data_IF_976671804064
#
_entry.id   IF_976671804064
#
_cell.length_a   1.000
_cell.length_b   1.000
_cell.length_c   1.000
_cell.angle_alpha   90.00
_cell.angle_beta   90.00
_cell.angle_gamma   90.00
#
_symmetry.space_group_name_H-M   'P 1'
#
loop_
_entity.id
_entity.type
_entity.pdbx_description
1 polymer ?
2 non-polymer ?
3 water ?
#
# COMPACT_ATOMS: atom_id res chain seq x y z
N UNK A 1 6.17 -19.37 15.86
CA UNK A 1 5.80 -20.61 15.10
C UNK A 1 4.61 -20.25 14.24
N UNK A 2 3.91 -21.27 13.72
CA UNK A 2 2.74 -21.06 12.86
C UNK A 2 3.18 -20.41 11.55
N UNK A 3 2.23 -19.86 10.78
CA UNK A 3 2.54 -19.18 9.54
C UNK A 3 3.10 -17.84 9.95
N UNK A 4 4.40 -17.65 9.78
CA UNK A 4 5.03 -16.38 10.15
C UNK A 4 4.73 -15.32 9.10
N UNK A 5 4.22 -14.19 9.53
CA UNK A 5 3.85 -13.10 8.64
C UNK A 5 4.56 -11.84 9.10
N UNK A 6 5.10 -11.07 8.16
CA UNK A 6 5.77 -9.82 8.50
C UNK A 6 5.13 -8.72 7.65
N UNK A 7 4.70 -7.65 8.31
CA UNK A 7 4.03 -6.54 7.64
C UNK A 7 4.75 -5.22 7.91
N UNK A 8 4.81 -4.34 6.90
CA UNK A 8 5.46 -3.05 7.06
C UNK A 8 4.43 -1.92 7.12
N UNK A 9 4.72 -0.91 7.94
CA UNK A 9 3.82 0.23 8.08
C UNK A 9 2.55 -0.03 8.87
N UNK A 10 2.70 -0.58 10.08
CA UNK A 10 1.56 -0.92 10.93
C UNK A 10 1.13 0.11 11.98
N UNK A 11 1.40 1.40 11.77
CA UNK A 11 1.02 2.39 12.77
C UNK A 11 -0.38 2.96 12.54
N UNK A 12 -1.02 2.52 11.46
CA UNK A 12 -2.35 2.97 11.08
C UNK A 12 -2.70 2.38 9.72
N UNK A 13 -3.85 2.75 9.18
CA UNK A 13 -4.25 2.27 7.87
C UNK A 13 -4.53 0.78 7.82
N UNK A 14 -4.49 0.21 6.63
CA UNK A 14 -4.75 -1.22 6.50
C UNK A 14 -3.66 -2.06 7.15
N UNK A 15 -2.46 -1.50 7.29
CA UNK A 15 -1.37 -2.23 7.90
C UNK A 15 -1.74 -2.65 9.30
N UNK A 16 -2.04 -1.67 10.15
CA UNK A 16 -2.43 -1.93 11.52
C UNK A 16 -3.65 -2.86 11.58
N UNK A 17 -4.64 -2.56 10.74
CA UNK A 17 -5.85 -3.35 10.68
C UNK A 17 -5.61 -4.78 10.24
N UNK A 18 -4.62 -4.97 9.37
CA UNK A 18 -4.29 -6.29 8.85
C UNK A 18 -3.53 -7.11 9.90
N UNK A 19 -2.62 -6.47 10.64
CA UNK A 19 -1.86 -7.17 11.67
C UNK A 19 -2.78 -7.74 12.74
N UNK A 20 -3.62 -6.89 13.33
CA UNK A 20 -4.53 -7.35 14.36
C UNK A 20 -5.55 -8.35 13.82
N UNK A 21 -5.95 -8.19 12.57
CA UNK A 21 -6.90 -9.12 11.95
C UNK A 21 -6.27 -10.51 11.88
N UNK A 22 -4.98 -10.55 11.57
CA UNK A 22 -4.28 -11.82 11.45
C UNK A 22 -4.01 -12.44 12.82
N UNK A 23 -3.40 -11.65 13.70
CA UNK A 23 -3.05 -12.09 15.04
C UNK A 23 -4.25 -12.56 15.88
N UNK A 24 -5.43 -11.97 15.64
CA UNK A 24 -6.66 -12.31 16.37
C UNK A 24 -7.50 -13.40 15.72
N UNK A 25 -7.06 -13.93 14.59
CA UNK A 25 -7.79 -14.97 13.87
C UNK A 25 -8.13 -16.15 14.78
N UNK A 26 -9.39 -16.63 14.74
CA UNK A 26 -9.86 -17.75 15.56
C UNK A 26 -8.97 -19.01 15.54
N UNK A 27 -8.41 -19.34 14.37
CA UNK A 27 -7.56 -20.53 14.22
C UNK A 27 -6.20 -20.38 14.90
N UNK A 28 -5.84 -19.16 15.28
CA UNK A 28 -4.56 -18.88 15.93
C UNK A 28 -3.36 -19.46 15.16
N UNK A 29 -3.45 -19.43 13.84
CA UNK A 29 -2.40 -19.99 12.98
C UNK A 29 -1.35 -19.02 12.43
N UNK A 30 -1.43 -17.74 12.79
CA UNK A 30 -0.48 -16.75 12.29
C UNK A 30 0.30 -16.09 13.42
N UNK A 31 1.61 -16.01 13.25
CA UNK A 31 2.47 -15.33 14.21
C UNK A 31 2.76 -14.04 13.45
N UNK A 32 2.49 -12.89 14.05
CA UNK A 32 2.63 -11.61 13.35
C UNK A 32 3.72 -10.65 13.81
N UNK A 33 4.52 -10.19 12.85
CA UNK A 33 5.57 -9.21 13.12
C UNK A 33 5.14 -7.92 12.44
N UNK A 34 4.56 -7.03 13.23
CA UNK A 34 4.10 -5.75 12.76
C UNK A 34 5.24 -4.77 12.95
N UNK A 35 5.78 -4.24 11.87
CA UNK A 35 6.88 -3.30 11.98
C UNK A 35 6.39 -1.87 11.85
N UNK A 36 7.07 -0.96 12.55
CA UNK A 36 6.71 0.45 12.53
C UNK A 36 8.00 1.23 12.38
N UNK A 37 7.94 2.39 11.73
CA UNK A 37 9.12 3.23 11.53
C UNK A 37 9.53 3.80 12.88
N UNK A 38 8.54 4.28 13.62
CA UNK A 38 8.76 4.86 14.94
C UNK A 38 7.96 4.06 15.95
N UNK A 39 8.65 3.44 16.89
CA UNK A 39 7.97 2.66 17.90
C UNK A 39 7.03 3.49 18.77
N UNK A 40 7.26 4.80 18.86
CA UNK A 40 6.40 5.64 19.67
C UNK A 40 5.00 5.78 19.10
N UNK A 41 4.73 5.07 18.02
CA UNK A 41 3.41 5.11 17.40
C UNK A 41 2.77 3.73 17.53
N UNK A 42 3.36 2.85 18.34
CA UNK A 42 2.84 1.50 18.54
C UNK A 42 1.60 1.42 19.44
N UNK A 43 1.24 2.54 20.06
CA UNK A 43 0.09 2.58 20.94
C UNK A 43 -1.18 2.06 20.30
N UNK A 44 -1.56 2.66 19.18
CA UNK A 44 -2.76 2.27 18.45
C UNK A 44 -2.82 0.78 18.16
N UNK A 45 -1.70 0.23 17.73
CA UNK A 45 -1.64 -1.18 17.41
C UNK A 45 -2.00 -2.02 18.65
N UNK A 46 -1.35 -1.73 19.77
CA UNK A 46 -1.57 -2.44 21.02
C UNK A 46 -2.98 -2.30 21.59
N UNK A 47 -3.54 -1.10 21.50
CA UNK A 47 -4.91 -0.84 21.95
C UNK A 47 -5.89 -1.62 21.07
N UNK A 48 -5.60 -1.69 19.77
CA UNK A 48 -6.45 -2.43 18.85
C UNK A 48 -6.31 -3.93 19.10
N UNK A 49 -5.10 -4.35 19.47
CA UNK A 49 -4.80 -5.74 19.74
C UNK A 49 -5.54 -6.21 20.99
N UNK A 50 -5.58 -5.34 22.00
CA UNK A 50 -6.27 -5.65 23.24
C UNK A 50 -7.78 -5.66 22.99
N UNK A 51 -8.23 -4.80 22.07
CA UNK A 51 -9.65 -4.70 21.73
C UNK A 51 -10.16 -5.99 21.07
N UNK A 52 -9.29 -6.67 20.35
CA UNK A 52 -9.65 -7.93 19.69
C UNK A 52 -9.12 -9.10 20.50
N UNK A 53 -8.68 -8.81 21.72
CA UNK A 53 -8.13 -9.82 22.63
C UNK A 53 -7.23 -10.81 21.89
N UNK A 54 -6.10 -10.31 21.38
CA UNK A 54 -5.15 -11.18 20.68
C UNK A 54 -4.34 -11.96 21.70
N UNK A 55 -4.28 -13.28 21.53
CA UNK A 55 -3.54 -14.14 22.46
C UNK A 55 -2.09 -13.67 22.60
N UNK A 56 -1.52 -13.80 23.80
CA UNK A 56 -0.14 -13.36 24.02
C UNK A 56 0.82 -14.15 23.13
N UNK A 57 1.73 -13.44 22.47
CA UNK A 57 2.69 -14.09 21.61
C UNK A 57 2.27 -14.26 20.16
N UNK A 58 1.13 -13.68 19.77
CA UNK A 58 0.70 -13.79 18.40
C UNK A 58 1.05 -12.51 17.65
N UNK A 59 1.47 -11.48 18.38
CA UNK A 59 1.80 -10.21 17.76
C UNK A 59 3.06 -9.62 18.39
N UNK A 60 4.01 -9.22 17.55
CA UNK A 60 5.26 -8.63 17.98
C UNK A 60 5.55 -7.42 17.12
N UNK A 61 6.01 -6.34 17.74
CA UNK A 61 6.32 -5.12 17.03
C UNK A 61 7.82 -4.92 16.89
N UNK A 62 8.25 -4.56 15.68
CA UNK A 62 9.65 -4.32 15.40
C UNK A 62 9.77 -2.95 14.76
N UNK A 63 10.84 -2.23 15.05
CA UNK A 63 11.05 -0.95 14.41
C UNK A 63 11.78 -1.29 13.10
N UNK A 64 11.21 -0.87 11.99
CA UNK A 64 11.81 -1.12 10.69
C UNK A 64 11.60 0.12 9.82
N UNK A 65 12.71 0.72 9.42
CA UNK A 65 12.71 1.91 8.56
C UNK A 65 13.09 1.44 7.15
N UNK A 66 12.11 1.35 6.26
CA UNK A 66 12.36 0.89 4.88
C UNK A 66 13.34 1.74 4.08
N UNK A 67 13.62 2.94 4.56
CA UNK A 67 14.56 3.80 3.87
C UNK A 67 15.98 3.43 4.23
N UNK A 68 16.15 2.43 5.08
CA UNK A 68 17.47 2.02 5.53
C UNK A 68 17.68 0.53 5.47
N UNK A 69 18.55 0.09 4.56
CA UNK A 69 18.86 -1.32 4.37
C UNK A 69 19.44 -1.95 5.63
N UNK A 70 20.03 -1.12 6.49
CA UNK A 70 20.59 -1.58 7.77
C UNK A 70 19.46 -1.91 8.75
N UNK A 71 18.36 -1.15 8.65
CA UNK A 71 17.20 -1.37 9.50
C UNK A 71 16.50 -2.63 8.99
N UNK A 72 16.43 -2.78 7.68
CA UNK A 72 15.78 -3.95 7.09
C UNK A 72 16.48 -5.26 7.49
N UNK A 73 17.80 -5.27 7.46
CA UNK A 73 18.57 -6.47 7.81
C UNK A 73 18.45 -6.83 9.29
N UNK A 74 18.56 -5.83 10.15
CA UNK A 74 18.45 -6.02 11.61
C UNK A 74 17.09 -6.60 11.98
N UNK A 75 16.03 -6.04 11.42
CA UNK A 75 14.70 -6.53 11.70
C UNK A 75 14.59 -7.99 11.26
N UNK A 76 15.25 -8.32 10.15
CA UNK A 76 15.23 -9.69 9.64
C UNK A 76 15.85 -10.69 10.63
N UNK A 77 16.77 -10.20 11.46
CA UNK A 77 17.42 -11.06 12.45
C UNK A 77 16.55 -11.25 13.69
N UNK A 78 15.62 -10.33 13.92
CA UNK A 78 14.72 -10.39 15.07
C UNK A 78 13.64 -11.46 14.90
N UNK A 79 13.47 -11.95 13.68
CA UNK A 79 12.48 -12.98 13.39
C UNK A 79 12.99 -14.30 13.96
N UNK A 80 12.67 -14.54 15.22
CA UNK A 80 13.09 -15.74 15.93
C UNK A 80 12.82 -17.06 15.21
N UNK A 81 11.67 -17.17 14.55
CA UNK A 81 11.37 -18.40 13.81
C UNK A 81 12.36 -18.61 12.68
N UNK A 82 13.14 -17.56 12.41
CA UNK A 82 14.14 -17.62 11.36
C UNK A 82 13.55 -17.99 10.02
N UNK A 83 12.32 -17.54 9.77
CA UNK A 83 11.62 -17.83 8.54
C UNK A 83 10.48 -16.84 8.43
N UNK A 84 10.12 -16.48 7.20
CA UNK A 84 9.02 -15.57 6.94
C UNK A 84 8.24 -16.26 5.84
N UNK A 85 6.97 -16.55 6.11
CA UNK A 85 6.11 -17.25 5.14
C UNK A 85 5.33 -16.29 4.28
N UNK A 86 4.91 -15.18 4.87
CA UNK A 86 4.15 -14.16 4.16
C UNK A 86 4.73 -12.79 4.46
N UNK A 87 5.17 -12.09 3.42
CA UNK A 87 5.72 -10.75 3.58
C UNK A 87 4.67 -9.84 2.97
N UNK A 88 4.28 -8.81 3.70
CA UNK A 88 3.28 -7.87 3.22
C UNK A 88 3.99 -6.54 3.15
N UNK A 89 4.18 -6.05 1.93
CA UNK A 89 4.83 -4.78 1.70
C UNK A 89 3.70 -3.76 1.63
N UNK A 90 3.56 -3.03 2.72
CA UNK A 90 2.49 -2.07 2.84
C UNK A 90 2.92 -0.64 3.04
N UNK A 91 4.04 -0.43 3.71
CA UNK A 91 4.53 0.93 3.97
C UNK A 91 4.41 1.81 2.73
N UNK A 92 3.93 3.04 2.91
CA UNK A 92 3.77 3.96 1.79
C UNK A 92 3.44 5.40 2.18
N UNK A 93 3.72 6.34 1.28
CA UNK A 93 3.43 7.74 1.51
C UNK A 93 2.62 8.27 0.34
N UNK A 94 1.84 9.31 0.59
CA UNK A 94 1.03 9.92 -0.45
C UNK A 94 1.61 11.29 -0.66
N UNK A 95 1.20 11.96 -1.72
CA UNK A 95 1.69 13.32 -2.03
C UNK A 95 0.64 13.98 -2.90
N UNK A 96 0.20 15.16 -2.47
CA UNK A 96 -0.84 15.90 -3.18
C UNK A 96 -0.41 17.33 -3.45
N UNK A 97 -0.81 17.86 -4.59
CA UNK A 97 -0.46 19.22 -4.94
C UNK A 97 0.12 19.30 -6.34
N UNK A 98 0.13 20.50 -6.94
CA UNK A 98 0.68 20.63 -8.30
C UNK A 98 2.16 20.28 -8.29
N UNK A 99 2.58 19.56 -9.33
CA UNK A 99 3.96 19.12 -9.50
C UNK A 99 4.98 20.21 -9.14
N UNK A 100 4.77 21.41 -9.67
CA UNK A 100 5.70 22.52 -9.41
C UNK A 100 5.72 23.02 -7.97
N UNK A 101 4.73 22.65 -7.18
CA UNK A 101 4.68 23.08 -5.79
C UNK A 101 5.34 22.07 -4.83
N UNK A 102 5.55 20.84 -5.29
CA UNK A 102 6.17 19.78 -4.49
C UNK A 102 7.67 19.94 -4.32
N UNK A 103 8.14 19.88 -3.08
CA UNK A 103 9.57 20.01 -2.84
C UNK A 103 10.28 18.77 -3.36
N UNK A 104 11.51 18.94 -3.82
CA UNK A 104 12.32 17.84 -4.36
C UNK A 104 12.53 16.69 -3.36
N UNK A 105 12.77 17.04 -2.10
CA UNK A 105 12.99 16.05 -1.08
C UNK A 105 11.73 15.24 -0.80
N UNK A 106 10.57 15.87 -0.95
CA UNK A 106 9.29 15.20 -0.75
C UNK A 106 9.10 14.16 -1.84
N UNK A 107 9.42 14.55 -3.06
CA UNK A 107 9.31 13.64 -4.20
C UNK A 107 10.29 12.49 -4.02
N UNK A 108 11.49 12.82 -3.55
CA UNK A 108 12.53 11.81 -3.36
C UNK A 108 12.14 10.82 -2.27
N UNK A 109 11.41 11.29 -1.26
CA UNK A 109 10.98 10.44 -0.15
C UNK A 109 9.91 9.45 -0.53
N UNK A 110 8.94 9.89 -1.32
CA UNK A 110 7.85 9.01 -1.75
C UNK A 110 8.37 7.83 -2.59
N UNK A 111 9.35 8.09 -3.46
CA UNK A 111 9.94 7.03 -4.29
C UNK A 111 10.79 6.12 -3.42
N UNK A 112 11.59 6.74 -2.57
CA UNK A 112 12.47 6.05 -1.66
C UNK A 112 11.69 5.09 -0.79
N UNK A 113 10.59 5.57 -0.22
CA UNK A 113 9.76 4.73 0.64
C UNK A 113 8.90 3.75 -0.14
N UNK A 114 8.08 4.26 -1.05
CA UNK A 114 7.16 3.40 -1.80
C UNK A 114 7.78 2.39 -2.73
N UNK A 115 8.78 2.82 -3.49
CA UNK A 115 9.40 1.94 -4.46
C UNK A 115 10.66 1.26 -4.00
N UNK A 116 11.68 2.03 -3.65
CA UNK A 116 12.95 1.46 -3.24
C UNK A 116 12.77 0.66 -1.96
N UNK A 117 11.98 1.20 -1.04
CA UNK A 117 11.69 0.52 0.22
C UNK A 117 11.21 -0.89 -0.07
N UNK A 118 10.32 -1.05 -1.03
CA UNK A 118 9.81 -2.38 -1.42
C UNK A 118 10.93 -3.19 -2.07
N UNK A 119 11.85 -2.51 -2.75
CA UNK A 119 12.99 -3.19 -3.35
C UNK A 119 13.90 -3.73 -2.25
N UNK A 120 14.17 -2.92 -1.23
CA UNK A 120 15.01 -3.36 -0.10
C UNK A 120 14.43 -4.57 0.63
N UNK A 121 13.10 -4.62 0.77
CA UNK A 121 12.43 -5.72 1.45
C UNK A 121 12.54 -7.02 0.66
N UNK A 122 12.30 -6.93 -0.64
CA UNK A 122 12.37 -8.08 -1.53
C UNK A 122 13.78 -8.64 -1.66
N UNK A 123 14.78 -7.77 -1.71
CA UNK A 123 16.15 -8.24 -1.83
C UNK A 123 16.53 -9.03 -0.59
N UNK A 124 16.09 -8.55 0.57
CA UNK A 124 16.39 -9.22 1.84
C UNK A 124 15.62 -10.51 2.04
N UNK A 125 14.35 -10.53 1.64
CA UNK A 125 13.52 -11.72 1.84
C UNK A 125 13.25 -12.65 0.66
N UNK A 126 13.46 -12.20 -0.57
CA UNK A 126 13.22 -13.05 -1.74
C UNK A 126 14.14 -14.27 -1.84
N UNK A 127 15.46 -14.08 -1.67
CA UNK A 127 16.40 -15.22 -1.78
C UNK A 127 15.98 -16.46 -0.99
N UNK A 128 15.78 -16.30 0.32
CA UNK A 128 15.39 -17.41 1.18
C UNK A 128 14.11 -18.11 0.72
N UNK A 129 13.14 -17.34 0.25
CA UNK A 129 11.89 -17.92 -0.21
C UNK A 129 12.11 -18.78 -1.45
N UNK A 130 13.04 -18.37 -2.31
CA UNK A 130 13.32 -19.13 -3.52
C UNK A 130 14.04 -20.42 -3.17
N UNK A 131 14.93 -20.34 -2.19
CA UNK A 131 15.69 -21.50 -1.73
C UNK A 131 14.75 -22.54 -1.12
N UNK A 132 13.72 -22.09 -0.42
CA UNK A 132 12.74 -23.00 0.19
C UNK A 132 11.78 -23.51 -0.86
N UNK A 133 11.60 -22.71 -1.90
CA UNK A 133 10.66 -23.07 -2.95
C UNK A 133 9.24 -22.70 -2.54
N UNK A 134 9.11 -21.74 -1.62
CA UNK A 134 7.81 -21.30 -1.16
C UNK A 134 7.87 -20.02 -0.35
N UNK A 135 6.80 -19.25 -0.47
CA UNK A 135 6.68 -18.00 0.22
C UNK A 135 5.59 -17.22 -0.47
N UNK A 136 5.09 -16.19 0.18
CA UNK A 136 4.05 -15.36 -0.38
C UNK A 136 4.35 -13.93 -0.02
N UNK A 137 4.27 -13.07 -1.02
CA UNK A 137 4.52 -11.66 -0.84
C UNK A 137 3.25 -10.96 -1.31
N UNK A 138 2.71 -10.10 -0.47
CA UNK A 138 1.50 -9.36 -0.85
C UNK A 138 1.92 -7.92 -0.83
N UNK A 139 1.52 -7.18 -1.84
CA UNK A 139 1.92 -5.78 -1.90
C UNK A 139 0.66 -4.92 -1.97
N UNK A 140 0.65 -3.84 -1.20
CA UNK A 140 -0.48 -2.94 -1.20
C UNK A 140 -0.43 -2.03 -2.42
N UNK A 141 -1.37 -2.24 -3.33
CA UNK A 141 -1.43 -1.44 -4.53
C UNK A 141 -2.43 -0.32 -4.35
N UNK A 142 -2.85 0.24 -5.47
CA UNK A 142 -3.83 1.32 -5.48
C UNK A 142 -4.34 1.42 -6.90
N UNK A 143 -5.58 1.84 -7.08
CA UNK A 143 -6.06 2.00 -8.45
C UNK A 143 -5.35 3.23 -9.01
N UNK A 144 -4.65 3.96 -8.14
CA UNK A 144 -3.88 5.10 -8.57
C UNK A 144 -2.58 4.58 -9.18
N UNK A 145 -2.45 3.25 -9.18
CA UNK A 145 -1.28 2.63 -9.76
C UNK A 145 -1.70 2.00 -11.08
N UNK A 146 -2.98 2.14 -11.42
CA UNK A 146 -3.58 1.59 -12.64
C UNK A 146 -4.10 2.67 -13.62
N UNK A 147 -4.18 3.91 -13.14
CA UNK A 147 -4.64 5.04 -13.93
C UNK A 147 -4.10 6.30 -13.27
N UNK A 148 -3.79 7.32 -14.07
CA UNK A 148 -3.24 8.57 -13.54
C UNK A 148 -4.31 9.48 -12.99
N UNK A 149 -4.01 10.17 -11.91
CA UNK A 149 -4.97 11.08 -11.26
C UNK A 149 -4.35 12.45 -11.11
N UNK A 150 -5.09 13.49 -11.52
CA UNK A 150 -4.55 14.84 -11.40
C UNK A 150 -4.12 15.17 -9.98
N UNK A 151 -3.09 16.00 -9.85
CA UNK A 151 -2.54 16.42 -8.57
C UNK A 151 -1.89 15.32 -7.72
N UNK A 152 -1.87 14.09 -8.24
CA UNK A 152 -1.24 12.97 -7.54
C UNK A 152 -0.10 12.40 -8.38
N UNK A 153 0.48 13.26 -9.22
CA UNK A 153 1.55 12.87 -10.14
C UNK A 153 2.61 11.93 -9.61
N UNK A 154 3.30 12.33 -8.55
CA UNK A 154 4.37 11.52 -7.97
C UNK A 154 3.83 10.31 -7.22
N UNK A 155 2.63 10.44 -6.66
CA UNK A 155 2.04 9.33 -5.94
C UNK A 155 1.75 8.20 -6.94
N UNK A 156 1.11 8.55 -8.07
CA UNK A 156 0.79 7.58 -9.12
C UNK A 156 2.07 7.02 -9.74
N UNK A 157 3.11 7.84 -9.80
CA UNK A 157 4.38 7.40 -10.34
C UNK A 157 4.87 6.23 -9.50
N UNK A 158 4.89 6.41 -8.18
CA UNK A 158 5.34 5.35 -7.27
C UNK A 158 4.48 4.09 -7.32
N UNK A 159 3.16 4.24 -7.42
CA UNK A 159 2.25 3.09 -7.49
C UNK A 159 2.34 2.37 -8.85
N UNK A 160 2.54 3.13 -9.93
CA UNK A 160 2.71 2.56 -11.28
C UNK A 160 4.03 1.79 -11.24
N UNK A 161 5.01 2.34 -10.52
CA UNK A 161 6.31 1.69 -10.36
C UNK A 161 6.18 0.28 -9.75
N UNK A 162 5.35 0.15 -8.70
CA UNK A 162 5.14 -1.14 -8.03
C UNK A 162 4.51 -2.14 -8.97
N UNK A 163 3.60 -1.66 -9.82
CA UNK A 163 2.94 -2.51 -10.79
C UNK A 163 3.96 -3.13 -11.74
N UNK A 164 4.92 -2.31 -12.19
CA UNK A 164 5.94 -2.77 -13.12
C UNK A 164 6.95 -3.64 -12.44
N UNK A 165 7.38 -3.27 -11.24
CA UNK A 165 8.35 -4.06 -10.50
C UNK A 165 7.79 -5.44 -10.24
N UNK A 166 6.53 -5.50 -9.81
CA UNK A 166 5.86 -6.76 -9.49
C UNK A 166 5.51 -7.65 -10.64
N UNK A 167 5.06 -7.07 -11.75
CA UNK A 167 4.71 -7.87 -12.91
C UNK A 167 5.95 -8.56 -13.48
N UNK A 168 7.09 -7.89 -13.37
CA UNK A 168 8.37 -8.40 -13.83
C UNK A 168 8.79 -9.60 -12.99
N UNK A 169 8.82 -9.42 -11.67
CA UNK A 169 9.18 -10.50 -10.75
C UNK A 169 8.24 -11.68 -10.93
N UNK A 170 6.95 -11.40 -11.03
CA UNK A 170 5.97 -12.45 -11.18
C UNK A 170 6.33 -13.39 -12.31
N UNK A 171 6.68 -12.84 -13.47
CA UNK A 171 7.05 -13.67 -14.62
C UNK A 171 8.22 -14.61 -14.29
N UNK A 172 9.15 -14.13 -13.48
CA UNK A 172 10.31 -14.92 -13.08
C UNK A 172 10.04 -15.95 -11.96
N UNK A 173 9.25 -15.54 -10.95
CA UNK A 173 8.93 -16.38 -9.79
C UNK A 173 7.96 -17.54 -10.04
N UNK A 174 7.16 -17.44 -11.10
CA UNK A 174 6.20 -18.48 -11.43
C UNK A 174 6.73 -19.91 -11.15
N UNK A 175 7.94 -20.25 -11.64
CA UNK A 175 8.50 -21.60 -11.41
C UNK A 175 9.09 -21.87 -10.02
N UNK A 176 9.49 -20.83 -9.30
CA UNK A 176 10.09 -20.99 -7.98
C UNK A 176 9.12 -21.33 -6.86
N UNK A 177 7.82 -21.36 -7.17
CA UNK A 177 6.84 -21.66 -6.15
C UNK A 177 6.48 -20.54 -5.18
N UNK A 178 7.10 -19.36 -5.33
CA UNK A 178 6.79 -18.24 -4.45
C UNK A 178 5.77 -17.36 -5.17
N UNK A 179 4.70 -17.00 -4.47
CA UNK A 179 3.63 -16.18 -5.04
C UNK A 179 3.72 -14.73 -4.65
N UNK A 180 3.34 -13.87 -5.58
CA UNK A 180 3.38 -12.43 -5.41
C UNK A 180 2.07 -11.86 -5.93
N UNK A 181 1.38 -11.11 -5.07
CA UNK A 181 0.10 -10.51 -5.43
C UNK A 181 0.01 -9.06 -5.00
N UNK A 182 -0.72 -8.29 -5.79
CA UNK A 182 -0.95 -6.88 -5.54
C UNK A 182 -2.42 -6.76 -5.14
N UNK A 183 -2.70 -5.96 -4.12
CA UNK A 183 -4.07 -5.75 -3.66
C UNK A 183 -4.44 -4.34 -4.08
N UNK A 184 -5.24 -4.21 -5.11
CA UNK A 184 -5.62 -2.90 -5.62
C UNK A 184 -6.75 -2.27 -4.84
N UNK A 185 -6.37 -1.37 -3.93
CA UNK A 185 -7.33 -0.66 -3.09
C UNK A 185 -7.85 0.61 -3.73
N UNK A 186 -9.12 0.90 -3.45
CA UNK A 186 -9.72 2.13 -3.92
C UNK A 186 -9.58 2.96 -2.65
N UNK A 187 -10.45 3.94 -2.42
CA UNK A 187 -10.32 4.74 -1.19
C UNK A 187 -10.85 3.96 0.02
N UNK A 188 -10.13 4.02 1.14
CA UNK A 188 -10.55 3.32 2.34
C UNK A 188 -10.76 4.35 3.42
N UNK A 189 -11.85 4.20 4.17
CA UNK A 189 -12.21 5.14 5.22
C UNK A 189 -11.10 5.50 6.19
N UNK A 190 -10.48 6.63 5.90
CA UNK A 190 -9.41 7.18 6.70
C UNK A 190 -9.80 8.65 6.87
N UNK A 191 -10.32 8.97 8.04
CA UNK A 191 -10.72 10.35 8.36
C UNK A 191 -9.56 11.29 8.10
N UNK A 192 -8.36 10.86 8.50
CA UNK A 192 -7.14 11.63 8.30
C UNK A 192 -6.92 11.92 6.82
N UNK A 193 -7.32 10.98 5.96
CA UNK A 193 -7.17 11.14 4.50
C UNK A 193 -7.91 12.38 4.01
N UNK A 194 -9.20 12.49 4.34
CA UNK A 194 -9.99 13.63 3.91
C UNK A 194 -9.64 14.94 4.63
N UNK A 195 -8.74 14.86 5.61
CA UNK A 195 -8.32 16.04 6.34
C UNK A 195 -6.94 16.52 5.91
N UNK A 196 -6.15 15.60 5.33
CA UNK A 196 -4.83 15.95 4.84
C UNK A 196 -5.03 16.82 3.60
N UNK A 197 -6.03 16.47 2.80
CA UNK A 197 -6.35 17.22 1.60
C UNK A 197 -6.87 18.61 1.97
N UNK A 198 -6.22 19.63 1.43
CA UNK A 198 -6.64 20.99 1.71
C UNK A 198 -5.45 21.88 2.04
N UNK A 199 -4.97 22.60 1.02
CA UNK A 199 -3.83 23.49 1.21
C UNK A 199 -3.98 24.77 0.39
N UNK A 200 -4.42 25.86 1.04
CA UNK A 200 -4.60 27.14 0.36
C UNK A 200 -3.29 27.91 0.12
N UNK A 201 -3.09 29.01 0.84
CA UNK A 201 -1.92 29.88 0.70
C UNK A 201 -0.55 29.26 0.33
N UNK A 202 -0.06 28.32 1.16
CA UNK A 202 1.24 27.69 0.91
C UNK A 202 1.36 27.17 -0.53
N UNK A 203 0.29 26.60 -1.05
CA UNK A 203 0.29 26.08 -2.41
C UNK A 203 0.17 27.25 -3.39
N UNK A 204 -0.66 28.22 -3.03
CA UNK A 204 -0.89 29.39 -3.88
C UNK A 204 0.36 30.18 -4.25
N UNK A 205 1.29 30.37 -3.32
CA UNK A 205 2.50 31.12 -3.63
C UNK A 205 3.58 30.30 -4.35
N UNK A 206 3.24 29.07 -4.73
CA UNK A 206 4.17 28.20 -5.43
C UNK A 206 3.57 27.63 -6.70
N UNK A 207 2.51 28.28 -7.18
CA UNK A 207 1.83 27.86 -8.39
C UNK A 207 1.08 29.09 -8.90
N UNK A 208 0.19 28.92 -9.88
CA UNK A 208 -0.58 30.03 -10.41
C UNK A 208 -2.05 29.91 -10.02
N UNK A 209 -2.75 31.03 -10.04
CA UNK A 209 -4.16 31.07 -9.65
C UNK A 209 -5.06 30.10 -10.42
N UNK A 210 -4.65 29.70 -11.62
CA UNK A 210 -5.47 28.78 -12.41
C UNK A 210 -5.25 27.32 -12.02
N UNK A 211 -4.03 26.99 -11.61
CA UNK A 211 -3.74 25.63 -11.18
C UNK A 211 -4.36 25.47 -9.79
N UNK A 212 -4.24 26.53 -8.99
CA UNK A 212 -4.79 26.56 -7.64
C UNK A 212 -6.29 26.32 -7.72
N UNK A 213 -6.96 27.06 -8.59
CA UNK A 213 -8.39 26.91 -8.77
C UNK A 213 -8.74 25.48 -9.18
N UNK A 214 -7.86 24.83 -9.94
CA UNK A 214 -8.09 23.45 -10.37
C UNK A 214 -7.89 22.47 -9.22
N UNK A 215 -6.95 22.80 -8.34
CA UNK A 215 -6.64 21.98 -7.18
C UNK A 215 -7.87 21.95 -6.30
N UNK A 216 -8.51 23.10 -6.16
CA UNK A 216 -9.72 23.24 -5.36
C UNK A 216 -10.80 22.33 -5.94
N UNK A 217 -11.00 22.41 -7.26
CA UNK A 217 -12.00 21.58 -7.92
C UNK A 217 -11.71 20.10 -7.71
N UNK A 218 -10.45 19.71 -7.79
CA UNK A 218 -10.07 18.32 -7.60
C UNK A 218 -10.37 17.87 -6.18
N UNK A 219 -10.06 18.73 -5.20
CA UNK A 219 -10.32 18.43 -3.80
C UNK A 219 -11.81 18.24 -3.54
N UNK A 220 -12.63 19.08 -4.15
CA UNK A 220 -14.07 18.99 -3.99
C UNK A 220 -14.54 17.64 -4.50
N UNK A 221 -14.10 17.28 -5.70
CA UNK A 221 -14.45 16.02 -6.33
C UNK A 221 -13.93 14.81 -5.54
N UNK A 222 -12.74 14.95 -5.00
CA UNK A 222 -12.09 13.90 -4.23
C UNK A 222 -12.94 13.57 -2.99
N UNK A 223 -13.43 14.62 -2.32
CA UNK A 223 -14.25 14.47 -1.13
C UNK A 223 -15.52 13.71 -1.44
N UNK A 224 -16.09 13.94 -2.62
CA UNK A 224 -17.30 13.22 -3.04
C UNK A 224 -17.09 11.73 -3.19
N UNK A 225 -16.06 11.37 -3.96
CA UNK A 225 -15.73 9.97 -4.23
C UNK A 225 -15.45 9.21 -2.92
N UNK A 226 -14.70 9.84 -2.02
CA UNK A 226 -14.35 9.23 -0.76
C UNK A 226 -15.60 8.93 0.04
N UNK A 227 -16.46 9.93 0.15
CA UNK A 227 -17.72 9.79 0.89
C UNK A 227 -18.60 8.70 0.28
N UNK A 228 -18.81 8.77 -1.03
CA UNK A 228 -19.65 7.80 -1.72
C UNK A 228 -19.00 6.47 -2.04
N UNK A 229 -17.72 6.29 -1.75
CA UNK A 229 -17.10 5.01 -2.10
C UNK A 229 -16.02 4.45 -1.19
N UNK A 230 -15.65 5.17 -0.13
CA UNK A 230 -14.62 4.66 0.76
C UNK A 230 -15.08 3.35 1.40
N UNK A 231 -14.19 2.36 1.43
CA UNK A 231 -14.50 1.05 2.00
C UNK A 231 -14.01 0.90 3.43
N UNK A 232 -14.59 -0.08 4.14
CA UNK A 232 -14.21 -0.35 5.52
C UNK A 232 -12.87 -1.09 5.52
N UNK A 233 -11.95 -0.70 6.41
CA UNK A 233 -10.64 -1.36 6.46
C UNK A 233 -10.81 -2.86 6.66
N UNK A 234 -11.91 -3.26 7.31
CA UNK A 234 -12.20 -4.67 7.55
C UNK A 234 -12.48 -5.39 6.23
N UNK A 235 -13.10 -4.69 5.29
CA UNK A 235 -13.44 -5.27 4.00
C UNK A 235 -12.18 -5.46 3.15
N UNK A 236 -11.31 -4.46 3.18
CA UNK A 236 -10.05 -4.46 2.45
C UNK A 236 -9.09 -5.49 3.03
N UNK A 237 -8.87 -5.42 4.34
CA UNK A 237 -8.01 -6.35 5.06
C UNK A 237 -8.40 -7.80 4.80
N UNK A 238 -9.68 -8.07 4.62
CA UNK A 238 -10.12 -9.42 4.36
C UNK A 238 -9.69 -9.89 2.97
N UNK A 239 -9.51 -8.93 2.04
CA UNK A 239 -9.09 -9.28 0.69
C UNK A 239 -7.67 -9.81 0.78
N UNK A 240 -6.89 -9.20 1.66
CA UNK A 240 -5.51 -9.64 1.86
C UNK A 240 -5.52 -11.10 2.28
N UNK A 241 -6.52 -11.48 3.07
CA UNK A 241 -6.66 -12.86 3.53
C UNK A 241 -7.13 -13.81 2.44
N UNK A 242 -7.95 -13.31 1.52
CA UNK A 242 -8.44 -14.14 0.41
C UNK A 242 -7.23 -14.49 -0.49
N UNK A 243 -6.39 -13.49 -0.75
CA UNK A 243 -5.20 -13.67 -1.56
C UNK A 243 -4.29 -14.63 -0.86
N UNK A 244 -4.01 -14.32 0.40
CA UNK A 244 -3.15 -15.10 1.27
C UNK A 244 -3.53 -16.58 1.34
N UNK A 245 -4.81 -16.88 1.24
CA UNK A 245 -5.27 -18.27 1.31
C UNK A 245 -5.49 -18.95 -0.04
N UNK A 246 -5.54 -18.19 -1.12
CA UNK A 246 -5.74 -18.78 -2.44
C UNK A 246 -4.63 -19.79 -2.77
N UNK A 247 -4.99 -21.00 -3.23
CA UNK A 247 -4.01 -22.04 -3.58
C UNK A 247 -3.14 -21.61 -4.76
N UNK A 248 -3.79 -21.01 -5.77
CA UNK A 248 -3.12 -20.49 -6.96
C UNK A 248 -3.59 -19.05 -7.11
N UNK A 249 -2.93 -18.12 -6.39
CA UNK A 249 -3.32 -16.72 -6.46
C UNK A 249 -3.00 -16.03 -7.79
N UNK A 250 -3.79 -15.01 -8.10
CA UNK A 250 -3.61 -14.21 -9.31
C UNK A 250 -2.66 -13.08 -8.97
N UNK A 251 -2.20 -12.35 -9.98
CA UNK A 251 -1.29 -11.24 -9.75
C UNK A 251 -2.02 -10.05 -9.12
N UNK A 252 -3.30 -9.90 -9.43
CA UNK A 252 -4.08 -8.79 -8.88
C UNK A 252 -5.39 -9.16 -8.24
N UNK A 253 -5.68 -8.49 -7.13
CA UNK A 253 -6.91 -8.65 -6.38
C UNK A 253 -7.47 -7.24 -6.24
N UNK A 254 -8.70 -7.04 -6.70
CA UNK A 254 -9.32 -5.72 -6.60
C UNK A 254 -10.31 -5.72 -5.44
N UNK A 255 -10.11 -4.80 -4.49
CA UNK A 255 -10.99 -4.72 -3.33
C UNK A 255 -12.38 -4.17 -3.63
N UNK A 256 -12.52 -3.55 -4.79
CA UNK A 256 -13.79 -2.99 -5.20
C UNK A 256 -13.87 -3.13 -6.71
N UNK A 257 -15.08 -3.15 -7.25
CA UNK A 257 -15.25 -3.29 -8.69
C UNK A 257 -15.74 -2.00 -9.38
N UNK A 258 -16.01 -0.97 -8.59
CA UNK A 258 -16.51 0.28 -9.17
C UNK A 258 -15.58 1.01 -10.13
N UNK A 259 -14.26 0.84 -9.97
CA UNK A 259 -13.32 1.54 -10.84
C UNK A 259 -12.90 0.76 -12.08
N UNK A 260 -13.46 -0.43 -12.24
CA UNK A 260 -13.11 -1.26 -13.39
C UNK A 260 -13.56 -0.76 -14.76
N UNK A 261 -14.73 -0.06 -14.85
CA UNK A 261 -15.16 0.42 -16.17
C UNK A 261 -14.24 1.52 -16.71
N UNK A 262 -13.79 2.38 -15.81
CA UNK A 262 -12.89 3.48 -16.13
C UNK A 262 -11.49 2.98 -16.55
N UNK A 263 -11.17 1.77 -16.11
CA UNK A 263 -9.88 1.17 -16.42
C UNK A 263 -9.95 0.51 -17.81
N UNK A 264 -11.13 0.00 -18.17
CA UNK A 264 -11.33 -0.66 -19.46
C UNK A 264 -11.16 0.30 -20.63
N UNK A 265 -11.79 1.47 -20.53
CA UNK A 265 -11.69 2.47 -21.59
C UNK A 265 -10.26 2.99 -21.71
N UNK A 266 -9.43 2.63 -20.73
CA UNK A 266 -8.04 3.04 -20.71
C UNK A 266 -7.19 2.17 -21.63
N UNK A 267 -7.67 0.97 -21.93
CA UNK A 267 -6.93 0.09 -22.84
C UNK A 267 -7.57 0.00 -24.21
N UNK A 268 -8.89 0.14 -24.27
CA UNK A 268 -9.58 0.11 -25.56
C UNK A 268 -8.97 1.22 -26.43
N UNK A 269 -8.27 2.14 -25.78
CA UNK A 269 -7.60 3.24 -26.44
C UNK A 269 -6.19 3.40 -25.88
N UNK A 270 -5.22 2.66 -26.44
CA UNK A 270 -3.82 2.71 -26.02
C UNK A 270 -3.14 4.07 -26.21
N UNK A 271 -3.71 4.93 -27.04
CA UNK A 271 -3.14 6.27 -27.25
C UNK A 271 -3.38 7.17 -26.06
N UNK A 272 -4.23 6.71 -25.14
CA UNK A 272 -4.54 7.44 -23.92
C UNK A 272 -5.48 8.61 -24.06
N UNK A 273 -5.92 8.90 -25.28
CA UNK A 273 -6.81 10.04 -25.51
C UNK A 273 -8.17 9.96 -24.80
N UNK A 274 -8.92 8.89 -25.03
CA UNK A 274 -10.22 8.72 -24.40
C UNK A 274 -10.14 8.87 -22.89
N UNK A 275 -9.20 8.16 -22.27
CA UNK A 275 -9.05 8.25 -20.83
C UNK A 275 -8.78 9.66 -20.33
N UNK A 276 -7.78 10.32 -20.90
CA UNK A 276 -7.41 11.66 -20.48
C UNK A 276 -8.60 12.61 -20.60
N UNK A 277 -9.43 12.38 -21.60
CA UNK A 277 -10.60 13.23 -21.82
C UNK A 277 -11.69 12.93 -20.79
N UNK A 278 -12.00 11.65 -20.61
CA UNK A 278 -13.01 11.22 -19.66
C UNK A 278 -12.66 11.63 -18.24
N UNK A 279 -11.42 11.40 -17.83
CA UNK A 279 -11.00 11.75 -16.48
C UNK A 279 -11.01 13.26 -16.24
N UNK A 280 -10.75 14.04 -17.28
CA UNK A 280 -10.75 15.49 -17.11
C UNK A 280 -12.15 16.02 -16.94
N UNK A 281 -13.06 15.52 -17.76
CA UNK A 281 -14.47 15.93 -17.74
C UNK A 281 -15.11 15.54 -16.40
N UNK A 282 -14.74 14.37 -15.88
CA UNK A 282 -15.29 13.89 -14.62
C UNK A 282 -14.75 14.62 -13.41
N UNK A 283 -13.48 15.03 -13.48
CA UNK A 283 -12.86 15.73 -12.37
C UNK A 283 -12.98 17.25 -12.41
N UNK A 284 -13.28 17.81 -13.58
CA UNK A 284 -13.37 19.26 -13.70
C UNK A 284 -14.68 19.76 -14.29
#
# INVERSE_FOLDING_TARGET
ARTVVLITGCSSGIGLHLAVRLASDPSQSFKVYATLRDLKTQGRLWEAARALACPPGSLETLQLDVRDSKSVAAARERVTEGRVDVLVCNAGLGLLGPLEALGEDAVASVLEVNVVGTVRMLQAFLPDMKRRGSGRVLVTGSVGGLMGLPFNDVYCASKFALEGLCESLAVLLLPFGVHLSLIECGPVHTAFMEKVLGSPEEVLDRTDIHTFHRFYQYLAHSKQVFREAAQNPEEVAEVFLTALRAPKPTLRYFTTERFLPLLRMRLDDPSGSNYVTAMHREVFGDVPAKAEAGAEAGGGAGPGAEDEAGRSAVGDPELGDPPAAPQ
#
